data_IF_725307346286
#
_entry.id   IF_725307346286
#
_cell.length_a   1.000
_cell.length_b   1.000
_cell.length_c   1.000
_cell.angle_alpha   90.00
_cell.angle_beta   90.00
_cell.angle_gamma   90.00
#
_symmetry.space_group_name_H-M   'P 1'
#
loop_
_entity.id
_entity.type
_entity.pdbx_description
1 polymer ?
#
# COMPACT_ATOMS: atom_id res chain seq x y z
N UNK A 1 -34.79 -9.68 -26.86
CA UNK A 1 -34.33 -8.37 -27.17
C UNK A 1 -34.65 -8.35 -25.79
N UNK A 2 -33.82 -8.18 -24.74
CA UNK A 2 -34.10 -7.74 -23.22
C UNK A 2 -33.08 -6.54 -23.77
N UNK A 3 -34.09 -5.53 -22.71
CA UNK A 3 -33.57 -4.13 -22.45
C UNK A 3 -32.87 -4.37 -21.18
N UNK A 4 -31.67 -3.91 -21.75
CA UNK A 4 -30.67 -3.66 -20.84
C UNK A 4 -30.50 -2.59 -20.37
N UNK A 5 -30.66 -2.91 -18.80
CA UNK A 5 -30.94 -1.20 -18.15
C UNK A 5 -30.14 -0.26 -18.44
N UNK A 6 -30.73 0.80 -18.60
CA UNK A 6 -29.62 2.23 -18.74
C UNK A 6 -28.55 2.41 -18.02
N UNK A 7 -27.04 2.28 -18.49
CA UNK A 7 -26.16 2.30 -18.12
C UNK A 7 -25.97 3.86 -16.85
N UNK A 8 -25.98 2.94 -15.48
CA UNK A 8 -25.83 3.74 -14.58
C UNK A 8 -24.64 4.80 -13.74
N UNK A 9 -24.51 5.61 -14.29
CA UNK A 9 -23.46 5.85 -14.10
C UNK A 9 -22.48 5.57 -12.70
N UNK A 10 -21.32 5.42 -12.45
CA UNK A 10 -20.80 5.12 -11.04
C UNK A 10 -20.78 5.67 -10.25
N UNK A 11 -21.34 5.94 -9.32
CA UNK A 11 -21.43 6.76 -7.97
C UNK A 11 -20.06 6.86 -7.07
N UNK A 12 -19.40 7.34 -7.74
CA UNK A 12 -17.73 7.89 -7.46
C UNK A 12 -17.86 8.24 -6.08
N UNK A 13 -18.13 9.20 -5.98
CA UNK A 13 -18.53 9.83 -4.81
C UNK A 13 -19.03 8.96 -3.50
N UNK A 14 -19.80 8.09 -3.52
CA UNK A 14 -20.01 7.01 -2.96
C UNK A 14 -19.06 6.22 -2.72
N UNK A 15 -19.02 5.50 -3.59
CA UNK A 15 -17.14 4.51 -3.58
C UNK A 15 -16.48 5.33 -2.88
N UNK A 16 -15.72 6.05 -2.75
CA UNK A 16 -14.86 6.85 -2.31
C UNK A 16 -15.09 7.09 -0.47
N UNK A 17 -16.37 7.12 -0.13
CA UNK A 17 -16.85 7.49 0.84
C UNK A 17 -17.02 5.76 1.71
N UNK A 18 -17.26 4.82 1.26
CA UNK A 18 -17.76 3.57 1.56
C UNK A 18 -15.91 3.20 1.54
N UNK A 19 -14.73 3.58 0.49
CA UNK A 19 -13.79 2.95 0.98
C UNK A 19 -13.50 3.71 2.05
N UNK A 20 -13.27 4.90 2.33
CA UNK A 20 -12.38 5.76 3.56
C UNK A 20 -13.44 5.19 5.12
N UNK A 21 -14.36 4.86 4.87
CA UNK A 21 -14.91 4.45 6.14
C UNK A 21 -14.54 3.08 6.44
N UNK A 22 -14.16 2.37 5.53
CA UNK A 22 -13.53 1.07 5.85
C UNK A 22 -12.08 0.59 5.74
N UNK A 23 -11.35 1.99 5.44
CA UNK A 23 -10.30 2.30 6.71
C UNK A 23 -10.27 3.03 7.43
N UNK A 24 -11.32 3.99 8.26
CA UNK A 24 -11.32 4.65 8.96
C UNK A 24 -11.60 3.02 10.35
N UNK A 25 -12.63 2.37 9.72
CA UNK A 25 -13.05 0.91 10.67
C UNK A 25 -11.98 0.09 10.62
N UNK A 26 -11.26 -0.16 9.68
CA UNK A 26 -10.00 -1.13 10.35
C UNK A 26 -9.05 -0.20 11.21
N UNK A 27 -8.77 0.83 10.29
CA UNK A 27 -7.41 1.61 11.36
C UNK A 27 -8.22 1.60 12.77
N UNK A 28 -9.28 1.57 13.15
CA UNK A 28 -9.84 1.82 14.62
C UNK A 28 -9.59 0.72 15.23
N UNK A 29 -10.02 -0.91 14.51
CA UNK A 29 -9.77 -2.15 14.79
C UNK A 29 -8.65 -2.52 15.16
N UNK A 30 -7.59 -2.24 14.29
CA UNK A 30 -6.35 -2.45 14.70
C UNK A 30 -5.25 -1.92 15.72
N UNK A 31 -6.20 -0.24 15.68
CA UNK A 31 -5.42 0.55 17.30
C UNK A 31 -5.54 -0.32 18.48
N UNK A 32 -7.25 -0.97 18.30
CA UNK A 32 -7.51 -1.49 19.81
C UNK A 32 -7.40 -3.00 19.69
N UNK A 33 -6.53 -3.55 19.20
CA UNK A 33 -6.21 -5.13 18.75
C UNK A 33 -4.64 -5.62 18.72
N UNK A 34 -3.94 -5.29 19.34
CA UNK A 34 -2.40 -5.70 19.36
C UNK A 34 -2.07 -6.70 18.44
N UNK A 35 -3.25 -7.94 18.28
CA UNK A 35 -2.57 -9.43 17.71
C UNK A 35 -3.43 -9.03 15.80
N UNK A 36 -4.04 -8.11 15.97
CA UNK A 36 -5.10 -8.49 14.70
C UNK A 36 -4.08 -8.53 13.34
N UNK A 37 -4.70 -9.11 12.30
CA UNK A 37 -3.89 -9.57 11.23
C UNK A 37 -4.65 -7.76 10.17
N UNK A 38 -3.53 -7.09 10.04
CA UNK A 38 -4.49 -5.76 8.85
C UNK A 38 -5.13 -6.12 7.79
N UNK A 39 -6.24 -5.75 7.77
CA UNK A 39 -6.93 -5.83 6.17
C UNK A 39 -6.89 -4.97 5.30
N UNK A 40 -5.85 -3.45 6.05
CA UNK A 40 -5.54 -2.33 4.81
C UNK A 40 -5.40 -2.78 3.32
N UNK A 41 -4.36 -3.91 3.18
CA UNK A 41 -3.39 -4.39 2.50
C UNK A 41 -5.12 -4.96 1.11
N UNK A 42 -5.59 -5.74 1.62
CA UNK A 42 -6.82 -6.17 0.33
C UNK A 42 -7.94 -5.03 0.38
N UNK A 43 -8.09 -4.41 0.94
CA UNK A 43 -9.21 -3.64 1.02
C UNK A 43 -8.30 -2.48 -0.31
N UNK A 44 -7.01 -1.66 -0.32
CA UNK A 44 -6.15 -1.03 -0.47
C UNK A 44 -6.05 -1.65 -2.35
N UNK A 45 -6.15 -2.94 -2.44
CA UNK A 45 -5.77 -4.07 -3.66
C UNK A 45 -6.48 -4.35 -4.31
N UNK A 46 -8.00 -4.32 -3.24
CA UNK A 46 -9.52 -4.44 -4.05
C UNK A 46 -9.80 -3.04 -4.70
N UNK A 47 -9.76 -2.17 -4.23
CA UNK A 47 -10.10 -0.58 -4.66
C UNK A 47 -9.22 -0.13 -5.98
N UNK A 48 -7.82 -0.65 -5.69
CA UNK A 48 -6.97 -0.33 -7.01
C UNK A 48 -7.36 -1.30 -7.92
N UNK A 49 -7.48 -2.33 -8.26
CA UNK A 49 -8.39 -3.33 -8.97
C UNK A 49 -9.40 -2.53 -9.77
N UNK A 50 -10.33 -1.90 -9.01
CA UNK A 50 -11.84 -1.19 -9.41
C UNK A 50 -11.22 -0.25 -10.33
N UNK A 51 -10.54 0.99 -9.42
CA UNK A 51 -9.61 1.94 -10.45
C UNK A 51 -9.53 1.96 -11.64
N UNK A 52 -8.48 0.84 -11.70
CA UNK A 52 -7.79 0.35 -12.98
C UNK A 52 -9.17 -0.36 -14.04
N UNK A 53 -10.09 -1.00 -13.44
CA UNK A 53 -11.15 -2.10 -14.41
C UNK A 53 -12.09 -0.80 -15.17
N UNK A 54 -12.52 -0.29 -13.72
CA UNK A 54 -13.88 0.42 -14.53
C UNK A 54 -12.98 2.19 -15.08
N UNK A 55 -11.76 2.03 -15.44
CA UNK A 55 -11.01 3.57 -15.50
C UNK A 55 -10.89 3.07 -17.49
N UNK A 56 -10.24 1.67 -17.44
CA UNK A 56 -10.40 0.95 -18.39
C UNK A 56 -11.53 1.01 -19.20
N UNK A 57 -12.56 0.94 -18.57
CA UNK A 57 -13.75 0.68 -19.38
C UNK A 57 -14.68 1.76 -19.08
N UNK A 58 -14.33 3.00 -18.88
CA UNK A 58 -15.78 3.75 -18.40
C UNK A 58 -15.15 5.55 -18.85
N UNK A 59 -15.97 6.61 -19.40
CA UNK A 59 -15.83 7.69 -19.86
C UNK A 59 -14.95 8.22 -18.52
N UNK A 60 -14.81 7.80 -17.33
CA UNK A 60 -14.90 8.70 -16.13
C UNK A 60 -13.47 9.94 -16.84
N UNK A 61 -13.81 11.44 -16.36
CA UNK A 61 -12.36 12.23 -16.50
C UNK A 61 -11.17 12.23 -15.05
N UNK A 62 -10.51 12.41 -15.88
CA UNK A 62 -8.75 12.66 -15.65
C UNK A 62 -8.97 12.89 -13.75
N UNK A 63 -9.80 14.35 -13.44
CA UNK A 63 -10.17 14.71 -11.98
C UNK A 63 -10.62 13.52 -11.21
N UNK A 64 -11.64 13.11 -11.51
CA UNK A 64 -12.07 11.98 -10.89
C UNK A 64 -11.66 10.66 -10.48
N UNK A 65 -10.71 10.39 -11.25
CA UNK A 65 -9.59 9.05 -10.89
C UNK A 65 -8.42 9.81 -10.02
N UNK A 66 -8.04 10.98 -10.05
CA UNK A 66 -6.99 11.57 -9.12
C UNK A 66 -7.55 11.88 -7.85
N UNK A 67 -9.06 12.22 -7.56
CA UNK A 67 -9.68 12.36 -6.11
C UNK A 67 -9.46 10.09 -5.24
N UNK A 68 -9.88 9.79 -6.36
CA UNK A 68 -9.68 8.42 -6.03
C UNK A 68 -8.76 7.75 -5.99
N UNK A 69 -7.09 8.05 -6.61
CA UNK A 69 -6.13 7.51 -6.39
C UNK A 69 -5.66 8.25 -4.99
N UNK A 70 -5.87 9.14 -4.71
CA UNK A 70 -5.90 10.40 -3.43
C UNK A 70 -6.46 9.44 -2.08
N UNK A 71 -7.35 8.78 -2.32
CA UNK A 71 -7.75 8.32 -1.12
C UNK A 71 -7.03 7.17 -0.73
N UNK A 72 -6.64 6.33 -1.74
CA UNK A 72 -6.17 4.74 -1.82
C UNK A 72 -4.47 5.35 -1.32
N UNK A 73 -3.47 6.24 -2.02
CA UNK A 73 -2.40 7.00 -1.62
C UNK A 73 -2.61 7.34 0.39
N UNK A 74 -3.45 7.33 0.97
CA UNK A 74 -3.76 8.24 1.86
C UNK A 74 -3.99 6.77 2.60
N UNK A 75 -4.42 5.82 2.47
CA UNK A 75 -4.93 4.60 2.90
C UNK A 75 -3.38 3.76 2.56
N UNK A 76 -2.65 3.84 1.91
CA UNK A 76 -1.28 2.93 1.87
C UNK A 76 -0.20 3.92 2.85
N UNK A 77 -0.70 4.95 3.34
CA UNK A 77 0.28 5.55 3.98
C UNK A 77 -0.78 5.44 5.60
N UNK A 78 -1.57 5.33 5.57
CA UNK A 78 -2.08 5.36 6.46
C UNK A 78 -2.08 3.04 7.44
N UNK A 79 -1.85 2.66 6.06
CA UNK A 79 -1.03 1.41 6.08
C UNK A 79 0.43 1.06 6.99
N UNK A 80 0.72 2.62 6.38
CA UNK A 80 2.22 3.06 6.87
C UNK A 80 2.84 3.05 8.10
N UNK A 81 1.51 3.89 8.57
CA UNK A 81 1.53 4.07 10.17
C UNK A 81 1.40 2.72 10.93
N UNK A 82 0.06 2.86 10.58
CA UNK A 82 -0.43 1.45 11.78
C UNK A 82 -0.15 0.10 11.67
N UNK A 83 0.55 -0.28 10.12
CA UNK A 83 1.18 -1.33 10.65
C UNK A 83 2.33 -1.95 11.15
N UNK A 84 2.50 -2.76 12.00
CA UNK A 84 3.77 -2.83 12.92
C UNK A 84 5.19 -3.11 11.72
N UNK A 85 6.27 -2.49 11.70
CA UNK A 85 7.14 -2.13 10.82
C UNK A 85 8.17 -3.40 10.74
N UNK A 86 7.75 -4.15 11.88
CA UNK A 86 8.81 -5.66 11.93
C UNK A 86 7.62 -6.92 11.59
N UNK A 87 6.74 -6.57 11.23
CA UNK A 87 5.62 -7.74 10.64
C UNK A 87 6.03 -7.66 9.26
N UNK A 88 5.40 -8.77 8.24
CA UNK A 88 5.50 -9.63 6.96
C UNK A 88 4.60 -8.52 6.18
N UNK A 89 2.85 -8.24 7.31
CA UNK A 89 2.24 -7.30 6.52
C UNK A 89 2.54 -6.20 5.67
N UNK A 90 3.40 -4.89 6.02
CA UNK A 90 3.67 -3.85 5.26
C UNK A 90 4.16 -4.30 3.89
N UNK A 91 4.91 -5.38 3.30
CA UNK A 91 5.20 -6.19 1.95
C UNK A 91 3.82 -6.65 1.50
N UNK A 92 3.10 -6.74 1.87
CA UNK A 92 1.49 -7.04 1.09
C UNK A 92 1.41 -5.54 0.53
N UNK A 93 1.04 -4.50 1.22
CA UNK A 93 1.06 -3.07 0.39
C UNK A 93 2.25 -2.83 -0.42
N UNK A 94 3.62 -2.99 -0.25
CA UNK A 94 4.84 -2.81 -0.82
C UNK A 94 4.65 -3.41 -2.08
N UNK A 95 3.99 -4.74 -2.29
CA UNK A 95 3.96 -5.80 -3.25
C UNK A 95 3.04 -5.41 -4.47
N UNK A 96 1.99 -5.02 -3.87
CA UNK A 96 0.78 -4.28 -4.92
C UNK A 96 1.14 -3.72 -5.55
N UNK A 97 1.77 -1.93 -5.01
CA UNK A 97 2.62 -1.01 -5.38
C UNK A 97 3.90 -1.04 -6.48
N UNK A 98 3.95 -2.23 -6.00
CA UNK A 98 5.09 -2.82 -7.22
C UNK A 98 4.32 -3.41 -8.38
N UNK A 99 3.69 -4.29 -8.05
CA UNK A 99 2.66 -4.89 -9.01
C UNK A 99 2.33 -3.85 -9.93
N UNK A 100 1.53 -3.26 -9.75
CA UNK A 100 0.83 -1.82 -10.12
C UNK A 100 2.05 -1.41 -10.88
N UNK A 101 3.32 -1.23 -10.12
CA UNK A 101 4.42 -0.40 -11.37
C UNK A 101 4.62 -1.47 -12.61
N UNK A 102 4.82 -2.51 -12.45
CA UNK A 102 5.01 -3.44 -13.22
C UNK A 102 3.80 -3.22 -14.22
N UNK A 103 2.25 -3.16 -14.19
CA UNK A 103 1.10 -3.27 -14.70
C UNK A 103 1.63 -2.49 -16.31
N UNK A 104 2.17 -1.44 -16.47
CA UNK A 104 2.75 -0.49 -17.90
C UNK A 104 1.45 0.37 -17.76
N UNK A 105 1.30 1.32 -18.47
CA UNK A 105 0.64 2.73 -18.77
C UNK A 105 -0.77 2.21 -18.90
N UNK A 106 -1.93 2.44 -18.44
CA UNK A 106 -3.29 2.09 -18.56
C UNK A 106 -3.92 3.01 -19.60
N UNK A 107 -4.53 1.80 -20.60
CA UNK A 107 -4.56 2.50 -21.98
C UNK A 107 -6.12 2.56 -21.60
N UNK A 108 -6.99 3.46 -21.99
CA UNK A 108 -8.72 3.58 -22.44
C UNK A 108 -9.16 2.63 -23.68
N UNK A 109 -9.76 1.26 -23.03
CA UNK A 109 -10.29 1.03 -24.41
C UNK A 109 -11.54 1.90 -25.13
N UNK A 110 -10.16 2.59 -26.15
CA UNK A 110 -11.02 3.34 -26.87
C UNK A 110 -12.01 2.54 -27.93
N UNK A 111 -13.42 3.03 -27.57
CA UNK A 111 -14.88 2.62 -28.17
C UNK A 111 -14.69 1.69 -29.28
N UNK A 112 -14.68 0.16 -28.87
CA UNK A 112 -14.93 -0.55 -29.61
C UNK A 112 -16.23 -0.63 -30.40
N UNK A 113 -17.44 0.52 -30.43
CA UNK A 113 -18.67 0.59 -30.71
C UNK A 113 -19.36 2.10 -31.36
N UNK A 114 -18.09 2.32 -32.65
CA UNK A 114 -18.69 3.82 -33.54
C UNK A 114 -18.33 3.05 -34.72
N UNK A 115 -18.96 2.78 -35.40
CA UNK A 115 -19.00 2.09 -36.85
C UNK A 115 -18.63 3.15 -38.00
N UNK A 116 -18.16 4.73 -37.37
CA UNK A 116 -18.47 5.98 -38.53
C UNK A 116 -16.93 6.52 -37.87
N UNK A 117 -15.90 6.25 -37.10
CA UNK A 117 -14.75 6.99 -37.17
C UNK A 117 -13.73 6.20 -37.81
N UNK A 118 -13.50 7.24 -38.95
CA UNK A 118 -12.54 6.92 -39.65
C UNK A 118 -10.90 6.55 -38.44
N UNK A 119 -10.60 5.52 -38.27
CA UNK A 119 -9.00 5.53 -37.65
C UNK A 119 -8.47 6.87 -37.76
N UNK A 120 -8.01 7.24 -37.18
CA UNK A 120 -6.65 8.58 -36.80
C UNK A 120 -6.18 7.55 -35.73
N UNK A 121 -5.14 7.06 -36.14
CA UNK A 121 -4.02 5.79 -35.40
C UNK A 121 -3.33 7.38 -34.78
N UNK A 122 -3.67 8.21 -33.82
CA UNK A 122 -3.26 9.34 -32.98
C UNK A 122 -3.88 9.26 -32.04
N UNK A 123 -5.21 8.65 -31.93
CA UNK A 123 -5.77 8.53 -29.82
C UNK A 123 -5.32 7.25 -29.53
N UNK A 124 -4.79 6.58 -30.07
CA UNK A 124 -4.97 4.88 -29.22
C UNK A 124 -3.48 5.05 -28.62
N UNK A 125 -2.44 6.09 -28.99
CA UNK A 125 -1.33 6.03 -27.85
C UNK A 125 -1.13 7.15 -26.82
N UNK A 126 -2.02 8.36 -26.60
CA UNK A 126 -1.82 8.78 -26.00
C UNK A 126 -1.48 8.50 -24.60
N UNK A 127 -0.74 8.51 -23.72
CA UNK A 127 -0.23 8.47 -22.48
C UNK A 127 -1.00 9.10 -21.81
N UNK A 128 -1.90 8.76 -20.81
CA UNK A 128 -2.55 9.89 -20.19
C UNK A 128 -1.94 10.53 -18.89
N UNK A 129 -1.63 11.80 -18.86
CA UNK A 129 -0.90 12.01 -17.96
C UNK A 129 -1.52 12.91 -16.97
N UNK A 130 -1.11 12.82 -15.55
CA UNK A 130 -1.64 13.52 -14.59
C UNK A 130 -1.57 14.82 -14.40
N UNK A 131 -1.97 15.31 -13.36
CA UNK A 131 -1.51 16.96 -13.09
C UNK A 131 -0.17 17.26 -12.78
N UNK A 132 0.43 16.17 -12.12
CA UNK A 132 1.44 15.87 -11.81
C UNK A 132 2.75 15.98 -13.03
N UNK A 133 2.14 15.63 -14.33
CA UNK A 133 2.91 15.58 -15.57
C UNK A 133 3.25 13.66 -15.53
N UNK A 134 2.86 13.13 -14.42
CA UNK A 134 3.31 11.18 -14.65
C UNK A 134 2.55 10.81 -15.00
N UNK A 135 2.82 9.43 -15.85
CA UNK A 135 1.64 8.33 -16.27
C UNK A 135 1.54 7.61 -15.10
N UNK A 136 0.50 7.03 -15.42
CA UNK A 136 -0.53 6.24 -14.56
C UNK A 136 0.13 5.12 -13.42
N UNK A 137 0.12 3.97 -13.66
CA UNK A 137 1.18 3.08 -12.64
C UNK A 137 2.66 2.89 -12.79
N UNK A 138 2.95 2.88 -14.31
CA UNK A 138 4.60 3.16 -13.96
C UNK A 138 5.04 4.16 -13.05
N UNK A 139 4.60 5.52 -12.91
CA UNK A 139 5.17 6.23 -11.75
C UNK A 139 4.17 6.84 -10.97
N UNK A 140 3.10 6.08 -10.93
CA UNK A 140 2.66 6.14 -9.39
C UNK A 140 2.35 7.56 -9.32
N UNK A 141 1.58 8.65 -10.00
CA UNK A 141 1.28 9.81 -10.11
C UNK A 141 0.86 9.94 -8.75
N UNK A 142 0.97 11.58 -7.88
CA UNK A 142 0.59 12.07 -6.77
C UNK A 142 1.00 11.24 -5.34
N UNK A 143 1.63 9.88 -5.53
CA UNK A 143 1.52 9.15 -4.41
C UNK A 143 3.11 9.39 -3.77
N UNK A 144 4.24 9.78 -4.82
CA UNK A 144 5.26 9.97 -4.15
C UNK A 144 5.06 11.86 -3.12
N UNK A 145 4.31 13.00 -4.22
CA UNK A 145 3.88 14.13 -3.47
C UNK A 145 3.19 14.06 -1.89
N UNK A 146 1.90 12.69 -1.98
CA UNK A 146 0.86 12.40 -0.82
C UNK A 146 2.01 11.98 0.41
N UNK A 147 2.94 11.15 0.32
CA UNK A 147 3.39 10.38 1.10
C UNK A 147 4.91 11.30 1.71
N UNK A 148 5.68 12.77 0.85
CA UNK A 148 6.19 13.48 0.57
C UNK A 148 5.50 14.33 2.01
N UNK A 149 4.16 15.18 1.34
CA UNK A 149 3.27 15.91 2.33
C UNK A 149 3.34 15.14 4.00
N UNK A 150 2.60 13.76 4.39
CA UNK A 150 2.58 13.73 4.88
C UNK A 150 3.48 13.36 6.09
N UNK A 151 4.98 12.94 5.67
CA UNK A 151 6.03 12.48 6.22
C UNK A 151 6.82 14.37 6.59
N UNK A 152 7.00 15.04 5.77
CA UNK A 152 6.81 16.35 6.41
C UNK A 152 5.85 17.56 7.66
N UNK A 153 5.20 16.65 7.23
CA UNK A 153 4.01 17.55 7.85
C UNK A 153 3.67 16.62 9.64
N UNK A 154 3.98 15.72 10.04
CA UNK A 154 3.68 15.09 10.74
C UNK A 154 5.05 13.99 11.40
N UNK A 155 5.86 13.53 10.82
CA UNK A 155 7.11 12.75 11.15
C UNK A 155 7.77 13.71 12.38
N UNK A 156 8.08 14.40 12.08
CA UNK A 156 8.56 15.82 12.74
C UNK A 156 7.88 16.15 14.25
N UNK A 157 6.61 15.68 14.56
CA UNK A 157 5.31 16.31 15.09
C UNK A 157 5.78 15.80 16.18
N UNK A 158 6.06 16.32 17.47
CA UNK A 158 6.31 15.72 19.05
C UNK A 158 5.14 14.89 19.62
N UNK A 159 4.35 15.19 19.07
CA UNK A 159 2.66 14.05 19.41
C UNK A 159 2.68 13.13 18.29
N UNK A 160 3.56 12.66 17.52
CA UNK A 160 3.11 11.91 16.88
C UNK A 160 3.63 10.44 16.99
N UNK A 161 3.92 9.84 18.04
CA UNK A 161 4.45 8.81 18.48
C UNK A 161 5.42 7.93 18.01
N UNK A 162 6.21 7.67 18.78
CA UNK A 162 7.43 6.75 18.25
C UNK A 162 6.93 5.78 18.00
N UNK A 163 6.06 4.58 17.89
CA UNK A 163 6.25 3.71 16.94
C UNK A 163 5.40 3.85 15.53
N UNK A 164 4.42 4.78 14.99
CA UNK A 164 3.68 5.39 14.03
C UNK A 164 5.18 6.15 13.24
N UNK A 165 6.29 6.91 13.83
CA UNK A 165 6.99 7.11 13.48
C UNK A 165 7.98 5.98 12.72
N UNK A 166 8.40 5.02 13.80
CA UNK A 166 8.93 3.82 13.37
C UNK A 166 8.37 2.88 12.33
N UNK A 167 6.80 2.77 12.10
CA UNK A 167 6.55 2.54 11.38
C UNK A 167 6.19 2.63 9.95
N UNK A 168 5.93 4.08 9.55
CA UNK A 168 6.43 4.66 8.51
C UNK A 168 7.71 4.92 7.97
N UNK A 169 8.58 4.97 8.84
CA UNK A 169 9.92 4.66 8.19
C UNK A 169 10.50 3.23 7.79
N UNK A 170 10.02 2.63 8.55
CA UNK A 170 9.73 1.05 7.87
C UNK A 170 9.64 0.79 7.11
N UNK A 171 8.41 1.39 6.62
CA UNK A 171 7.20 1.51 5.44
C UNK A 171 8.02 1.93 3.70
N UNK A 172 8.95 3.54 4.69
CA UNK A 172 9.34 4.27 3.51
C UNK A 172 10.56 3.42 3.06
N UNK A 173 11.21 2.79 3.86
CA UNK A 173 12.30 2.50 3.88
C UNK A 173 12.39 0.98 2.75
N UNK A 174 11.20 0.68 3.07
CA UNK A 174 10.92 -0.73 1.86
C UNK A 174 10.64 -0.40 0.67
N UNK A 175 10.11 1.14 0.72
CA UNK A 175 9.17 1.90 -0.80
C UNK A 175 10.88 1.99 -1.61
N UNK A 176 11.89 2.44 -1.16
CA UNK A 176 12.94 2.79 -1.26
C UNK A 176 13.93 1.84 -1.86
N UNK A 177 13.88 0.24 -0.68
CA UNK A 177 14.48 -0.97 -1.34
C UNK A 177 14.39 -1.14 -2.37
N UNK A 178 12.81 -1.35 -2.91
CA UNK A 178 11.90 -2.27 -4.40
C UNK A 178 12.27 -0.87 -5.28
N UNK A 179 12.66 0.26 -5.17
CA UNK A 179 12.64 1.57 -5.98
C UNK A 179 11.27 2.02 -6.16
N UNK A 180 10.31 1.65 -5.61
CA UNK A 180 8.91 2.71 -6.02
C UNK A 180 8.95 4.39 -5.70
N UNK A 181 9.83 4.56 -4.35
CA UNK A 181 9.61 5.78 -4.31
C UNK A 181 11.17 6.41 -4.04
N UNK A 182 11.39 7.46 -5.43
CA UNK A 182 12.53 8.15 -4.95
C UNK A 182 12.57 9.53 -4.80
N UNK A 183 11.93 9.54 -3.43
CA UNK A 183 11.90 10.84 -2.96
C UNK A 183 12.74 11.66 -2.89
N UNK A 184 12.42 12.77 -2.25
CA UNK A 184 13.42 13.76 -1.78
C UNK A 184 14.36 13.16 -0.76
N UNK A 185 16.14 13.35 -0.91
CA UNK A 185 17.04 13.14 0.15
C UNK A 185 16.75 13.71 1.66
N UNK A 186 15.67 14.76 1.91
CA UNK A 186 15.28 15.15 2.91
C UNK A 186 14.15 14.16 3.45
N UNK A 187 14.08 12.85 3.12
CA UNK A 187 13.06 12.53 4.06
C UNK A 187 13.72 11.22 4.54
N UNK A 188 14.56 10.57 3.34
CA UNK A 188 15.94 9.58 4.01
C UNK A 188 16.88 9.78 4.59
N UNK A 189 17.41 11.21 5.11
CA UNK A 189 18.26 12.08 5.64
C UNK A 189 17.64 12.20 7.16
N UNK A 190 16.43 12.64 7.10
CA UNK A 190 15.80 12.55 8.26
C UNK A 190 15.78 10.98 9.03
N UNK A 191 15.41 10.09 8.43
CA UNK A 191 14.91 8.42 8.79
C UNK A 191 16.86 8.27 9.01
N UNK A 192 17.86 8.52 8.54
CA UNK A 192 19.47 8.12 9.23
C UNK A 192 19.88 8.93 9.95
N UNK A 193 18.86 9.77 10.37
CA UNK A 193 19.12 11.18 11.17
C UNK A 193 18.83 10.53 12.63
N UNK A 194 17.78 10.43 12.32
CA UNK A 194 17.01 9.80 13.76
C UNK A 194 16.98 8.30 13.83
N UNK A 195 17.75 7.36 13.39
CA UNK A 195 18.02 6.14 13.29
C UNK A 195 19.63 5.98 14.14
N UNK A 196 20.61 7.69 13.89
CA UNK A 196 21.63 7.15 14.06
C UNK A 196 21.38 8.46 15.38
N UNK A 197 20.80 9.49 15.64
CA UNK A 197 21.22 10.53 16.99
C UNK A 197 19.84 9.79 17.88
N UNK A 198 19.06 8.89 17.57
CA UNK A 198 18.17 7.96 18.53
C UNK A 198 19.16 6.95 19.34
N UNK A 199 19.74 6.73 20.20
CA UNK A 199 20.20 6.03 21.47
C UNK A 199 19.92 4.48 21.39
N UNK A 200 19.86 3.67 20.18
CA UNK A 200 19.68 2.49 20.13
C UNK A 200 20.36 1.38 21.37
N UNK A 201 19.23 1.37 22.36
CA UNK A 201 19.99 0.34 23.46
C UNK A 201 20.47 -0.60 22.41
N UNK A 202 22.22 -0.71 23.11
CA UNK A 202 23.11 -2.25 22.24
C UNK A 202 22.84 -2.92 23.31
N UNK A 203 21.34 -3.66 23.54
CA UNK A 203 21.20 -4.47 24.03
C UNK A 203 20.58 -5.85 23.34
N UNK A 204 21.86 -6.88 23.29
CA UNK A 204 21.43 -8.17 23.06
C UNK A 204 20.32 -8.23 23.92
N UNK A 205 19.21 -8.26 23.48
CA UNK A 205 17.50 -8.66 23.77
C UNK A 205 18.13 -9.90 22.53
N UNK A 206 18.58 -11.00 23.73
CA UNK A 206 17.76 -12.66 22.59
C UNK A 206 16.59 -12.23 23.29
N UNK A 207 15.52 -12.21 21.92
CA UNK A 207 14.23 -12.54 22.10
C UNK A 207 13.45 -13.76 23.09
N UNK A 208 13.29 -13.10 24.31
CA UNK A 208 12.99 -14.17 24.89
C UNK A 208 11.76 -15.25 24.34
N UNK A 209 11.25 -15.00 23.24
CA UNK A 209 10.31 -15.44 22.51
C UNK A 209 11.59 -16.42 21.80
N UNK A 210 12.74 -16.22 21.07
CA UNK A 210 13.53 -16.97 20.55
C UNK A 210 14.02 -17.87 21.39
N UNK A 211 14.51 -17.53 22.31
CA UNK A 211 15.10 -18.60 23.75
C UNK A 211 13.69 -19.51 23.97
N UNK A 212 12.56 -19.43 24.20
CA UNK A 212 10.94 -20.33 24.49
C UNK A 212 11.08 -21.03 23.18
N UNK A 213 11.32 -20.72 22.06
CA UNK A 213 10.84 -21.41 21.24
C UNK A 213 11.96 -22.11 20.32
N UNK A 214 13.11 -22.12 21.15
CA UNK A 214 14.60 -22.90 20.84
C UNK A 214 14.11 -23.82 21.93
N UNK A 215 13.72 -23.44 23.58
CA UNK A 215 13.62 -24.53 24.38
C UNK A 215 12.44 -25.43 24.11
N UNK A 216 11.57 -24.85 23.31
CA UNK A 216 10.03 -25.57 22.91
C UNK A 216 10.68 -26.57 22.20
N UNK A 217 11.70 -26.47 20.82
CA UNK A 217 12.49 -27.35 20.01
C UNK A 217 13.06 -28.24 20.62
N UNK A 218 13.98 -27.90 21.36
CA UNK A 218 14.54 -28.82 22.50
C UNK A 218 14.19 -29.68 23.17
N UNK A 219 12.95 -29.50 23.17
CA UNK A 219 12.07 -30.31 24.93
C UNK A 219 11.62 -30.96 22.80
N UNK A 220 11.21 -30.69 22.43
CA UNK A 220 10.10 -31.80 21.19
C UNK A 220 11.54 -32.39 20.79
N UNK A 221 12.83 -32.13 20.80
CA UNK A 221 14.06 -33.39 19.58
C UNK A 221 14.26 -34.76 20.94
N UNK A 222 14.50 -34.06 22.40
CA UNK A 222 14.25 -35.12 23.28
C UNK A 222 12.88 -36.17 23.57
N UNK A 223 12.27 -35.52 23.17
CA UNK A 223 10.54 -36.46 23.58
C UNK A 223 10.91 -37.26 22.34
N UNK A 224 11.29 -36.82 21.27
CA UNK A 224 11.37 -37.73 20.46
C UNK A 224 12.57 -38.55 20.56
N UNK A 225 13.68 -38.96 20.92
CA UNK A 225 14.73 -39.14 21.01
C UNK A 225 14.45 -40.53 21.74
N UNK A 226 13.22 -40.18 22.92
CA UNK A 226 12.69 -41.53 24.05
C UNK A 226 11.63 -42.19 23.68
N UNK A 227 10.97 -41.59 22.52
CA UNK A 227 10.11 -42.35 22.18
C UNK A 227 10.57 -43.24 20.91
N UNK A 228 11.73 -43.10 20.18
CA UNK A 228 12.33 -43.98 19.66
C UNK A 228 12.94 -45.02 19.67
N UNK A 229 13.90 -44.94 21.27
CA UNK A 229 14.89 -45.58 22.45
C UNK A 229 13.28 -46.64 22.97
N UNK A 230 12.26 -46.41 22.89
CA UNK A 230 11.23 -47.58 23.77
C UNK A 230 10.28 -47.99 22.85
N UNK A 231 10.74 -47.82 21.68
CA UNK A 231 10.27 -49.06 20.49
C UNK A 231 11.22 -50.06 19.74
N UNK A 232 12.61 -50.26 20.52
CA UNK A 232 13.81 -51.16 20.33
C UNK A 232 13.19 -52.40 21.34
#
# INVERSE_FOLDING_TARGET
MSDLPADEKPDWAGWSKIFRDSVDEEVEFTNNHEDNFCRLAPIISQHLHFITRDYAASECSLTNIELHLSDVWDACIMAGKHIRGRTSEPNTVVVALAGLKTSGPLQRLSQRYSPSQTLSAHNADQSITFSDGRTFWPELPLFALTLIDEFMQHFHQPNYGAEFSFNLATFVGRLVSVGIFDGPAICILSLFREALETPQPLTTTVDIDDVTRMQSFEDRLHTLGQAIEGAS
#
